data_IF_333451037513
#
_entry.id   IF_333451037513
#
_cell.length_a   1.000
_cell.length_b   1.000
_cell.length_c   1.000
_cell.angle_alpha   90.00
_cell.angle_beta   90.00
_cell.angle_gamma   90.00
#
_symmetry.space_group_name_H-M   'P 1'
#
loop_
_entity.id
_entity.type
_entity.pdbx_description
1 polymer ?
#
# COMPACT_ATOMS: atom_id res chain seq x y z
N UNK A 1 66.26 -15.01 45.74
CA UNK A 1 66.10 -14.38 44.14
C UNK A 1 65.35 -15.60 43.78
N UNK A 2 64.65 -15.70 42.26
CA UNK A 2 64.22 -16.79 41.84
C UNK A 2 65.17 -16.88 39.92
N UNK A 3 64.65 -18.35 39.97
CA UNK A 3 64.83 -18.78 38.56
C UNK A 3 63.70 -19.02 38.22
N UNK A 4 63.70 -19.17 36.82
CA UNK A 4 62.37 -19.67 35.84
C UNK A 4 62.94 -21.22 35.09
N UNK A 5 62.15 -22.50 35.80
CA UNK A 5 63.10 -23.76 34.96
C UNK A 5 62.45 -24.20 34.24
N UNK A 6 61.00 -24.05 33.74
CA UNK A 6 60.23 -24.45 32.74
C UNK A 6 58.85 -23.46 32.65
N UNK A 7 58.04 -23.21 31.40
CA UNK A 7 56.95 -22.45 30.60
C UNK A 7 55.56 -22.92 31.97
N UNK A 8 56.20 -22.84 33.47
CA UNK A 8 55.33 -22.83 34.68
C UNK A 8 55.37 -23.21 35.76
N UNK A 9 56.76 -23.22 35.69
CA UNK A 9 57.47 -23.51 37.00
C UNK A 9 58.57 -22.46 37.32
N UNK A 10 58.46 -21.74 38.26
CA UNK A 10 59.32 -20.89 39.22
C UNK A 10 59.47 -21.29 40.55
N UNK A 11 61.10 -21.24 40.66
CA UNK A 11 61.95 -21.84 42.00
C UNK A 11 62.62 -20.55 42.67
N UNK A 12 62.07 -20.44 43.72
CA UNK A 12 62.81 -19.75 44.98
C UNK A 12 64.03 -19.90 45.80
N UNK A 13 64.86 -19.14 45.87
CA UNK A 13 65.40 -19.50 47.39
C UNK A 13 65.74 -18.44 48.20
N UNK A 14 66.32 -18.31 49.12
CA UNK A 14 66.47 -17.64 50.41
C UNK A 14 68.37 -17.95 50.83
N UNK A 15 68.83 -17.33 51.23
CA UNK A 15 70.27 -17.87 51.87
C UNK A 15 70.13 -17.06 53.52
N UNK A 16 70.82 -17.56 54.68
CA UNK A 16 70.76 -16.64 55.70
C UNK A 16 69.56 -16.28 56.37
N UNK A 17 68.83 -17.47 56.84
CA UNK A 17 67.39 -17.31 57.73
C UNK A 17 67.61 -18.07 59.02
N UNK A 18 67.12 -17.33 59.87
CA UNK A 18 67.39 -17.77 61.04
C UNK A 18 65.83 -18.48 61.30
N UNK A 19 66.25 -19.52 62.66
CA UNK A 19 64.54 -19.95 63.04
C UNK A 19 63.82 -18.96 63.97
N UNK A 20 62.59 -18.22 63.07
CA UNK A 20 61.61 -17.99 63.48
C UNK A 20 61.09 -17.18 62.71
N UNK A 21 61.93 -16.76 61.62
CA UNK A 21 61.84 -15.70 60.29
C UNK A 21 60.75 -16.09 59.61
N UNK A 22 59.95 -14.94 59.38
CA UNK A 22 58.69 -15.40 57.83
C UNK A 22 59.23 -14.88 56.74
N UNK A 23 59.34 -16.05 55.64
CA UNK A 23 59.78 -15.89 54.27
C UNK A 23 58.38 -15.56 53.48
N UNK A 24 58.33 -14.50 52.85
CA UNK A 24 57.19 -13.94 51.63
C UNK A 24 58.05 -14.27 50.61
N UNK A 25 57.09 -15.03 49.83
CA UNK A 25 57.41 -15.06 48.51
C UNK A 25 56.55 -14.33 47.55
N UNK A 26 57.01 -13.50 46.84
CA UNK A 26 56.02 -12.50 46.06
C UNK A 26 56.21 -12.94 44.18
N UNK A 27 55.46 -13.92 43.77
CA UNK A 27 55.72 -13.85 42.15
C UNK A 27 55.03 -13.35 41.56
N UNK A 28 55.58 -12.36 40.60
CA UNK A 28 54.87 -11.84 39.75
C UNK A 28 54.55 -12.27 38.26
N UNK A 29 53.60 -12.65 37.90
CA UNK A 29 53.19 -13.07 36.27
C UNK A 29 54.20 -12.00 35.10
N UNK A 30 55.16 -12.84 34.73
CA UNK A 30 55.58 -11.89 33.58
C UNK A 30 54.41 -11.25 32.21
N UNK A 31 54.55 -10.17 32.24
CA UNK A 31 53.87 -9.41 30.81
C UNK A 31 53.77 -10.70 29.79
N UNK A 32 51.82 -10.83 29.52
CA UNK A 32 51.76 -11.62 28.53
C UNK A 32 51.53 -13.32 28.23
N UNK A 33 51.82 -13.60 29.89
CA UNK A 33 51.45 -14.87 30.03
C UNK A 33 49.76 -15.27 29.95
N UNK A 34 49.58 -14.51 30.44
CA UNK A 34 47.69 -14.24 30.31
C UNK A 34 47.51 -13.57 28.53
N UNK A 35 47.24 -14.65 27.57
CA UNK A 35 46.65 -14.26 26.30
C UNK A 35 45.20 -14.63 26.96
N UNK A 36 44.26 -13.11 26.29
CA UNK A 36 43.59 -12.38 27.24
C UNK A 36 42.60 -12.85 25.84
N UNK A 37 41.90 -13.66 25.99
CA UNK A 37 40.93 -14.86 25.03
C UNK A 37 39.99 -13.69 24.81
N UNK A 38 39.79 -12.80 24.14
CA UNK A 38 38.28 -12.21 23.71
C UNK A 38 37.62 -12.61 23.08
N UNK A 39 37.57 -13.88 22.53
CA UNK A 39 36.61 -14.44 22.37
C UNK A 39 35.57 -15.49 23.75
N UNK A 40 36.52 -15.57 24.46
CA UNK A 40 35.68 -15.87 26.15
C UNK A 40 35.28 -14.93 26.54
N UNK A 41 35.19 -13.55 26.71
CA UNK A 41 34.65 -12.10 27.11
C UNK A 41 33.49 -12.09 26.12
N UNK A 42 33.30 -11.56 24.87
CA UNK A 42 32.41 -11.35 23.56
C UNK A 42 31.68 -12.91 23.15
N UNK A 43 32.18 -14.11 23.15
CA UNK A 43 31.30 -15.21 22.67
C UNK A 43 29.51 -15.17 23.69
N UNK A 44 29.29 -15.13 25.15
CA UNK A 44 28.31 -14.84 25.37
C UNK A 44 27.32 -13.66 24.84
N UNK A 45 27.58 -12.69 24.47
CA UNK A 45 26.62 -11.52 24.02
C UNK A 45 26.46 -11.76 22.34
N UNK A 46 27.37 -12.41 21.60
CA UNK A 46 27.25 -12.64 20.12
C UNK A 46 25.48 -13.05 19.61
N UNK A 47 24.46 -13.18 20.22
CA UNK A 47 22.93 -13.35 20.03
C UNK A 47 22.67 -11.69 19.83
N UNK A 48 23.01 -10.61 20.46
CA UNK A 48 22.77 -9.69 20.09
C UNK A 48 22.58 -9.61 18.45
N UNK A 49 24.07 -9.71 17.92
CA UNK A 49 24.23 -9.97 16.19
C UNK A 49 23.21 -10.04 15.23
N UNK A 50 22.06 -10.64 15.91
CA UNK A 50 21.12 -11.21 15.04
C UNK A 50 19.92 -9.47 15.47
N UNK A 51 19.59 -9.27 15.97
CA UNK A 51 18.70 -8.49 16.33
C UNK A 51 19.39 -6.92 15.06
N UNK A 52 20.37 -6.83 15.60
CA UNK A 52 20.98 -5.29 14.78
C UNK A 52 21.22 -5.44 13.41
N UNK A 53 21.64 -7.45 13.39
CA UNK A 53 21.64 -7.18 11.59
C UNK A 53 20.29 -6.77 10.82
N UNK A 54 19.24 -7.81 11.43
CA UNK A 54 17.87 -7.42 11.31
C UNK A 54 17.58 -5.94 10.98
N UNK A 55 18.05 -5.67 11.71
CA UNK A 55 17.53 -4.21 12.08
C UNK A 55 18.05 -3.59 11.14
N UNK A 56 19.34 -3.05 11.12
CA UNK A 56 20.36 -2.79 9.74
C UNK A 56 19.03 -2.94 8.46
N UNK A 57 19.40 -4.32 8.38
CA UNK A 57 18.38 -5.08 6.78
C UNK A 57 16.93 -4.28 6.92
N UNK A 58 16.27 -4.61 7.55
CA UNK A 58 14.82 -4.20 7.37
C UNK A 58 14.93 -2.12 7.17
N UNK A 59 16.03 -1.54 8.18
CA UNK A 59 15.84 -0.29 8.37
C UNK A 59 16.51 0.09 6.73
N UNK A 60 17.05 -0.73 5.59
CA UNK A 60 17.93 -0.13 4.83
C UNK A 60 16.84 -0.33 3.42
N UNK A 61 15.59 -1.20 3.80
CA UNK A 61 15.23 -1.81 2.80
C UNK A 61 13.88 -0.76 3.11
N UNK A 62 13.43 -0.64 4.07
CA UNK A 62 12.14 0.93 4.40
C UNK A 62 12.70 1.80 3.68
N UNK A 63 13.64 2.25 3.94
CA UNK A 63 14.88 3.51 3.25
C UNK A 63 14.58 4.01 2.46
N UNK A 64 15.45 2.84 1.39
CA UNK A 64 15.23 2.85 0.19
C UNK A 64 13.82 2.24 -0.38
N UNK A 65 12.93 2.14 0.10
CA UNK A 65 11.91 1.99 -0.51
C UNK A 65 10.94 3.40 -0.20
N UNK A 66 11.11 4.05 0.76
CA UNK A 66 9.73 5.12 1.26
C UNK A 66 11.04 6.45 1.00
N UNK A 67 12.16 6.76 0.67
CA UNK A 67 12.46 7.83 0.92
C UNK A 67 13.26 7.54 -1.00
N UNK A 68 12.96 7.16 -1.37
CA UNK A 68 12.47 7.25 -3.00
C UNK A 68 13.01 8.73 -3.66
N UNK A 69 14.53 8.77 -4.20
CA UNK A 69 14.51 10.63 -4.89
C UNK A 69 13.73 10.66 -5.46
N UNK A 70 12.37 9.81 -6.42
CA UNK A 70 11.34 10.05 -7.18
C UNK A 70 10.46 10.73 -6.22
N UNK A 71 9.82 10.05 -5.20
CA UNK A 71 8.83 10.63 -3.94
C UNK A 71 9.21 11.69 -3.35
N UNK A 72 10.15 12.98 -3.35
CA UNK A 72 10.88 13.82 -2.84
C UNK A 72 10.83 14.64 -4.32
N UNK A 73 10.63 14.32 -5.19
CA UNK A 73 10.71 15.95 -6.26
C UNK A 73 9.21 16.67 -5.94
N UNK A 74 8.94 17.75 -6.56
CA UNK A 74 8.35 18.68 -6.21
C UNK A 74 6.94 18.50 -7.43
N UNK A 75 5.69 18.03 -6.98
CA UNK A 75 4.38 18.20 -7.21
C UNK A 75 4.26 19.29 -8.45
N UNK A 76 4.51 18.85 -9.36
CA UNK A 76 3.51 19.92 -10.61
C UNK A 76 2.15 19.86 -11.23
N UNK A 77 1.11 21.01 -11.02
CA UNK A 77 0.20 20.19 -11.59
C UNK A 77 0.33 20.06 -12.91
N UNK A 78 -0.46 19.34 -13.53
CA UNK A 78 -0.72 18.61 -14.86
C UNK A 78 -2.15 18.85 -15.46
N UNK A 79 -2.69 19.07 -16.44
CA UNK A 79 -3.61 19.30 -16.84
C UNK A 79 -4.39 17.95 -17.19
N UNK A 80 -3.97 16.80 -17.73
CA UNK A 80 -4.13 15.28 -18.06
C UNK A 80 -3.98 14.53 -17.08
N UNK A 81 -5.24 13.50 -16.97
CA UNK A 81 -4.93 12.32 -16.20
C UNK A 81 -3.75 11.28 -16.57
N UNK A 82 -3.13 10.35 -16.04
CA UNK A 82 -1.86 10.02 -16.49
C UNK A 82 -2.41 8.41 -17.65
N UNK A 83 -1.95 8.89 -18.83
CA UNK A 83 -2.59 7.93 -20.01
C UNK A 83 -2.73 6.37 -20.00
N UNK A 84 -1.87 6.13 -18.50
CA UNK A 84 -1.58 4.47 -18.79
C UNK A 84 -2.40 3.71 -18.13
N UNK A 85 -3.36 4.37 -17.17
CA UNK A 85 -3.96 4.27 -15.93
C UNK A 85 -5.41 4.44 -15.86
N UNK A 86 -6.38 3.64 -15.36
CA UNK A 86 -8.14 3.57 -14.85
C UNK A 86 -7.57 4.59 -13.78
N UNK A 87 -9.04 5.04 -13.17
CA UNK A 87 -9.21 5.55 -12.12
C UNK A 87 -8.69 5.00 -11.21
N UNK A 88 -9.54 3.57 -11.16
CA UNK A 88 -9.31 2.39 -9.98
C UNK A 88 -7.83 2.31 -9.72
N UNK A 89 -7.08 2.40 -10.75
CA UNK A 89 -5.77 1.82 -10.56
C UNK A 89 -4.73 2.84 -10.53
N UNK A 90 -5.36 3.91 -10.96
CA UNK A 90 -4.69 5.45 -10.04
C UNK A 90 -5.11 5.47 -8.57
N UNK A 91 -6.13 5.04 -8.10
CA UNK A 91 -6.85 5.39 -6.85
C UNK A 91 -5.87 4.23 -5.85
N UNK A 92 -5.61 2.77 -6.25
CA UNK A 92 -4.62 2.22 -5.85
C UNK A 92 -3.17 2.35 -5.66
N UNK A 93 -2.72 2.99 -6.65
CA UNK A 93 -1.25 3.49 -6.85
C UNK A 93 -1.24 4.95 -5.30
N UNK A 94 -2.07 5.59 -5.07
CA UNK A 94 -2.01 6.54 -4.42
C UNK A 94 -2.54 6.29 -3.28
N UNK A 95 -3.88 5.59 -2.38
CA UNK A 95 -4.35 5.51 -1.03
C UNK A 95 -4.01 3.54 -0.90
N UNK A 96 -3.49 3.14 -1.94
CA UNK A 96 -3.20 1.79 -1.19
C UNK A 96 -4.22 0.37 -0.93
N UNK A 97 -5.70 1.37 -1.38
CA UNK A 97 -6.65 0.75 -0.79
C UNK A 97 -7.49 0.82 -2.40
N UNK A 98 -8.41 -0.03 -2.54
CA UNK A 98 -9.44 -0.36 -3.77
C UNK A 98 -10.47 -0.66 -2.79
N UNK A 99 -11.87 0.20 -2.72
CA UNK A 99 -12.97 0.05 -2.46
C UNK A 99 -13.95 0.27 -3.60
N UNK A 100 -15.32 0.56 -3.25
CA UNK A 100 -16.44 0.74 -4.20
C UNK A 100 -16.48 1.69 -4.62
N UNK A 101 -15.96 2.61 -4.50
CA UNK A 101 -15.65 3.71 -4.63
C UNK A 101 -14.97 4.04 -5.91
N UNK A 102 -13.72 3.39 -5.68
CA UNK A 102 -12.81 3.32 -7.06
C UNK A 102 -13.10 2.55 -8.13
N UNK A 103 -14.17 1.11 -8.03
CA UNK A 103 -14.88 0.94 -8.94
C UNK A 103 -16.59 1.45 -9.71
N UNK A 104 -16.72 2.52 -8.71
CA UNK A 104 -17.71 3.67 -9.29
C UNK A 104 -17.02 4.70 -10.36
N UNK A 105 -15.95 4.59 -9.76
CA UNK A 105 -15.02 5.55 -10.76
C UNK A 105 -14.78 5.03 -12.15
N UNK A 106 -14.23 3.69 -12.16
CA UNK A 106 -14.20 3.16 -13.39
C UNK A 106 -15.63 2.63 -14.01
N UNK A 107 -16.63 2.57 -13.75
CA UNK A 107 -17.52 2.32 -14.26
C UNK A 107 -18.06 3.78 -14.94
N UNK A 108 -17.94 5.15 -14.33
CA UNK A 108 -17.93 6.53 -14.74
C UNK A 108 -17.09 6.81 -16.11
N UNK A 109 -15.58 5.97 -15.68
CA UNK A 109 -15.08 6.06 -17.03
C UNK A 109 -15.53 5.46 -18.49
N UNK A 110 -15.95 3.86 -17.61
CA UNK A 110 -16.24 3.51 -19.19
C UNK A 110 -17.17 4.21 -19.57
N UNK A 111 -18.16 4.61 -19.06
CA UNK A 111 -19.08 5.13 -19.01
C UNK A 111 -18.95 6.51 -20.31
N UNK A 112 -18.18 7.10 -19.79
CA UNK A 112 -17.82 8.45 -20.59
C UNK A 112 -16.94 7.68 -21.89
N UNK A 113 -15.98 6.88 -21.92
CA UNK A 113 -16.05 5.94 -23.43
C UNK A 113 -16.75 5.55 -24.16
N UNK A 114 -18.21 5.31 -23.73
CA UNK A 114 -19.11 4.87 -24.51
C UNK A 114 -19.72 3.58 -24.10
N UNK A 115 -18.78 2.92 -23.25
CA UNK A 115 -19.37 1.37 -23.05
C UNK A 115 -20.62 1.10 -22.40
N UNK A 116 -20.91 2.10 -21.69
CA UNK A 116 -21.86 2.46 -20.45
C UNK A 116 -22.81 3.24 -20.81
N UNK A 117 -24.28 3.35 -20.90
CA UNK A 117 -25.62 3.63 -20.43
C UNK A 117 -25.82 3.60 -19.56
N UNK A 118 -26.22 4.30 -18.94
CA UNK A 118 -27.13 4.89 -17.41
C UNK A 118 -28.48 5.30 -17.90
N UNK A 119 -29.70 4.73 -17.79
CA UNK A 119 -30.53 5.38 -18.04
C UNK A 119 -31.58 5.33 -16.50
N UNK A 120 -32.66 5.94 -16.13
CA UNK A 120 -33.02 6.25 -15.33
C UNK A 120 -34.58 6.34 -15.97
N UNK A 121 -35.60 5.20 -15.20
CA UNK A 121 -36.86 4.74 -15.66
C UNK A 121 -37.61 5.03 -14.67
N UNK A 122 -39.19 5.64 -15.05
CA UNK A 122 -39.93 5.98 -13.96
C UNK A 122 -40.56 4.81 -13.90
N UNK A 123 -40.93 4.67 -12.24
CA UNK A 123 -41.62 3.38 -12.29
C UNK A 123 -43.13 3.53 -11.52
N UNK A 124 -44.42 3.37 -11.92
CA UNK A 124 -45.67 4.03 -11.18
C UNK A 124 -46.16 4.00 -9.58
N UNK A 125 -45.12 2.73 -9.04
CA UNK A 125 -45.75 2.00 -8.50
C UNK A 125 -44.45 2.40 -7.02
N UNK A 126 -45.14 4.08 -6.21
CA UNK A 126 -44.69 4.41 -4.85
C UNK A 126 -44.43 3.02 -3.92
N UNK A 127 -42.97 2.58 -3.67
CA UNK A 127 -42.92 2.27 -2.57
C UNK A 127 -41.32 1.48 -2.71
N UNK A 128 -40.72 1.58 -3.66
CA UNK A 128 -39.13 0.95 -4.07
C UNK A 128 -38.24 1.78 -4.76
N UNK A 129 -37.21 2.60 -4.18
CA UNK A 129 -35.85 3.64 -4.42
C UNK A 129 -35.30 2.98 -5.56
N UNK A 130 -35.50 2.52 -6.61
CA UNK A 130 -34.39 2.11 -7.36
C UNK A 130 -34.48 2.66 -8.78
N UNK A 131 -34.51 4.22 -9.21
CA UNK A 131 -34.99 4.42 -10.40
C UNK A 131 -34.16 4.55 -11.55
N UNK A 132 -32.69 3.78 -11.46
CA UNK A 132 -31.76 4.02 -12.49
C UNK A 132 -31.07 2.18 -12.89
N UNK A 133 -31.49 1.95 -14.05
CA UNK A 133 -30.78 0.76 -14.84
C UNK A 133 -29.76 1.34 -15.84
N UNK A 134 -28.51 0.10 -15.62
CA UNK A 134 -27.62 0.36 -16.29
C UNK A 134 -27.44 -0.77 -17.66
N UNK A 135 -27.36 -0.14 -19.28
CA UNK A 135 -27.36 -0.61 -20.10
C UNK A 135 -25.91 -0.48 -20.49
N UNK A 136 -25.50 -1.61 -21.36
CA UNK A 136 -24.60 -2.23 -21.93
C UNK A 136 -24.60 -1.52 -23.72
N UNK A 137 -23.67 -0.52 -23.76
CA UNK A 137 -23.41 -0.03 -25.44
C UNK A 137 -22.91 -0.89 -26.81
N UNK A 138 -22.27 -2.18 -26.46
CA UNK A 138 -21.22 -2.24 -26.86
C UNK A 138 -20.63 -3.73 -26.65
N UNK A 139 -20.66 -4.68 -27.22
CA UNK A 139 -19.73 -5.78 -26.47
C UNK A 139 -18.52 -5.70 -26.32
N UNK A 140 -17.81 -6.16 -25.39
CA UNK A 140 -16.57 -5.55 -25.18
C UNK A 140 -15.71 -6.97 -24.71
N UNK A 141 -16.51 -7.80 -25.52
CA UNK A 141 -15.33 -9.37 -25.47
C UNK A 141 -14.19 -9.08 -26.68
N UNK A 142 -14.42 -8.27 -27.76
CA UNK A 142 -13.21 -8.41 -28.63
C UNK A 142 -12.57 -7.04 -28.44
N UNK A 143 -13.02 -6.27 -27.80
CA UNK A 143 -12.59 -4.71 -28.07
C UNK A 143 -10.79 -4.90 -27.35
N UNK A 144 -9.83 -4.04 -28.31
CA UNK A 144 -8.69 -4.33 -27.34
C UNK A 144 -7.93 -3.48 -26.52
N UNK A 145 -8.80 -1.76 -26.58
CA UNK A 145 -8.40 -0.83 -25.77
C UNK A 145 -9.11 -0.83 -24.25
N UNK A 146 -9.85 -2.00 -23.76
CA UNK A 146 -10.04 -2.21 -22.53
C UNK A 146 -9.12 -2.99 -22.01
N UNK A 147 -8.67 -2.54 -20.81
CA UNK A 147 -7.79 -2.75 -19.76
C UNK A 147 -8.11 -4.09 -18.90
N UNK A 148 -7.47 -5.22 -18.61
CA UNK A 148 -7.73 -6.53 -18.20
C UNK A 148 -8.77 -6.47 -16.99
N UNK A 149 -8.67 -5.39 -16.18
CA UNK A 149 -9.88 -5.47 -14.97
C UNK A 149 -10.86 -4.70 -15.26
N UNK A 150 -11.12 -4.00 -15.98
CA UNK A 150 -11.90 -3.32 -16.89
C UNK A 150 -13.27 -4.37 -17.45
N UNK A 151 -12.47 -4.95 -18.76
CA UNK A 151 -13.11 -6.37 -19.09
C UNK A 151 -13.60 -7.42 -18.14
N UNK A 152 -12.90 -7.69 -17.07
CA UNK A 152 -12.90 -8.74 -16.11
C UNK A 152 -14.54 -8.00 -15.14
N UNK A 153 -14.70 -6.69 -14.71
CA UNK A 153 -15.85 -5.69 -14.50
C UNK A 153 -16.90 -6.27 -15.11
N UNK A 154 -17.00 -5.46 -16.72
CA UNK A 154 -17.96 -5.76 -17.61
C UNK A 154 -18.51 -6.89 -17.29
N UNK A 155 -17.65 -7.97 -17.55
CA UNK A 155 -18.14 -9.54 -17.08
C UNK A 155 -19.28 -9.62 -15.82
N UNK A 156 -18.43 -9.21 -14.85
CA UNK A 156 -18.91 -9.27 -13.45
C UNK A 156 -20.13 -8.81 -13.34
N UNK A 157 -20.47 -7.57 -13.99
CA UNK A 157 -21.29 -6.65 -14.04
C UNK A 157 -22.73 -7.10 -14.60
N UNK A 158 -22.49 -7.44 -16.13
CA UNK A 158 -23.36 -7.63 -17.08
C UNK A 158 -24.00 -9.33 -16.99
N UNK A 159 -23.01 -10.11 -16.46
CA UNK A 159 -23.61 -11.73 -16.36
C UNK A 159 -23.85 -12.27 -17.71
N UNK A 160 -23.73 -11.65 -18.91
CA UNK A 160 -24.24 -12.14 -20.48
C UNK A 160 -25.34 -11.12 -20.30
N UNK A 161 -26.37 -10.45 -19.40
CA UNK A 161 -27.11 -9.20 -19.73
C UNK A 161 -26.75 -8.30 -19.89
N UNK A 162 -27.50 -7.54 -21.06
CA UNK A 162 -27.52 -6.28 -21.95
C UNK A 162 -27.72 -4.67 -20.67
N UNK A 163 -28.85 -5.31 -19.40
CA UNK A 163 -28.69 -4.26 -19.01
C UNK A 163 -29.39 -4.97 -17.36
N UNK A 164 -28.81 -3.89 -16.56
CA UNK A 164 -28.81 -4.60 -14.94
C UNK A 164 -29.67 -3.44 -14.27
N UNK A 165 -29.97 -3.94 -13.05
CA UNK A 165 -30.20 -2.61 -12.07
C UNK A 165 -29.46 -2.05 -11.18
N UNK A 166 -29.73 -1.03 -10.59
CA UNK A 166 -28.80 -0.35 -10.23
C UNK A 166 -28.46 -1.14 -8.43
N UNK A 167 -29.13 -2.20 -7.91
CA UNK A 167 -29.31 -3.03 -6.76
C UNK A 167 -28.92 -4.30 -6.94
N UNK A 168 -28.68 -4.80 -8.63
CA UNK A 168 -28.02 -6.10 -9.08
C UNK A 168 -26.43 -5.62 -9.37
N UNK A 169 -26.07 -4.25 -10.00
CA UNK A 169 -24.85 -3.59 -9.96
C UNK A 169 -24.47 -3.69 -8.56
N UNK A 170 -24.51 -3.39 -7.68
CA UNK A 170 -24.54 -2.85 -6.20
C UNK A 170 -24.29 -4.57 -5.55
N UNK A 171 -24.92 -5.28 -5.51
CA UNK A 171 -24.99 -6.88 -5.35
C UNK A 171 -23.62 -7.51 -6.00
N UNK A 172 -23.54 -7.26 -7.35
CA UNK A 172 -22.52 -8.07 -7.72
C UNK A 172 -21.12 -7.86 -7.66
N UNK A 173 -21.16 -5.85 -7.72
CA UNK A 173 -19.62 -5.20 -7.25
C UNK A 173 -19.65 -6.24 -5.48
N UNK A 174 -20.58 -5.85 -4.81
CA UNK A 174 -19.94 -6.18 -3.71
C UNK A 174 -19.64 -7.83 -3.10
N UNK A 175 -20.11 -8.87 -3.98
CA UNK A 175 -19.65 -10.17 -4.05
C UNK A 175 -18.79 -10.45 -4.67
N UNK A 176 -18.44 -9.60 -5.89
CA UNK A 176 -16.92 -9.73 -6.71
C UNK A 176 -15.74 -8.77 -6.43
N UNK A 177 -15.78 -8.14 -5.19
CA UNK A 177 -14.92 -6.78 -5.01
C UNK A 177 -13.23 -7.19 -5.20
N UNK A 178 -13.54 -8.76 -4.15
CA UNK A 178 -11.30 -8.93 -4.02
C UNK A 178 -11.56 -9.33 -5.45
N UNK A 179 -12.49 -9.95 -6.35
CA UNK A 179 -11.89 -10.80 -7.88
C UNK A 179 -11.46 -9.30 -8.88
N UNK A 180 -12.50 -8.43 -8.57
CA UNK A 180 -12.18 -6.99 -9.21
C UNK A 180 -11.16 -5.93 -8.79
N UNK A 181 -10.55 -6.06 -7.76
CA UNK A 181 -9.12 -5.39 -6.99
C UNK A 181 -8.00 -6.46 -7.28
N UNK A 182 -8.05 -7.85 -7.40
CA UNK A 182 -7.19 -8.75 -7.78
C UNK A 182 -6.48 -8.46 -9.09
N UNK A 183 -7.54 -7.72 -9.92
CA UNK A 183 -7.07 -8.00 -11.31
C UNK A 183 -6.59 -6.58 -11.50
N UNK A 184 -6.95 -5.33 -10.51
CA UNK A 184 -6.37 -3.82 -10.57
C UNK A 184 -5.33 -3.96 -10.40
N UNK A 185 -4.68 -4.67 -9.15
CA UNK A 185 -3.41 -5.37 -8.29
C UNK A 185 -2.62 -5.93 -9.49
N UNK A 186 -3.15 -6.94 -10.02
CA UNK A 186 -2.23 -7.79 -11.36
C UNK A 186 -2.04 -7.06 -12.22
N UNK A 187 -2.68 -5.71 -12.85
CA UNK A 187 -2.73 -4.62 -13.74
C UNK A 187 -1.33 -3.69 -13.45
N UNK A 188 -1.61 -3.09 -12.59
CA UNK A 188 0.03 -2.76 -11.60
C UNK A 188 0.94 -3.58 -11.49
N UNK A 189 0.95 -4.92 -11.61
CA UNK A 189 2.31 -5.82 -11.29
C UNK A 189 2.93 -5.65 -12.96
N UNK A 190 1.87 -5.90 -14.04
CA UNK A 190 2.24 -6.59 -15.14
C UNK A 190 2.89 -4.98 -15.82
N UNK A 191 2.54 -4.03 -15.98
CA UNK A 191 2.83 -2.61 -16.12
C UNK A 191 3.94 -1.97 -15.12
N UNK A 192 4.28 -2.79 -14.44
CA UNK A 192 5.51 -2.52 -13.50
C UNK A 192 5.59 -1.11 -12.49
N UNK A 193 4.61 -0.67 -11.98
CA UNK A 193 4.23 0.58 -11.03
C UNK A 193 4.61 -0.34 -9.73
N UNK A 194 4.16 -1.51 -9.45
CA UNK A 194 4.42 -2.42 -8.36
C UNK A 194 5.26 -3.37 -8.16
N UNK A 195 6.10 -4.42 -7.37
CA UNK A 195 6.80 -5.98 -7.45
C UNK A 195 5.36 -6.40 -7.01
N UNK A 196 4.46 -6.15 -6.34
CA UNK A 196 3.52 -6.86 -5.52
C UNK A 196 2.79 -6.36 -5.08
N UNK A 197 1.45 -7.05 -4.89
CA UNK A 197 0.16 -6.06 -3.95
C UNK A 197 0.61 -5.94 -2.60
N UNK A 198 0.13 -4.49 -2.08
CA UNK A 198 0.94 -4.58 -0.93
C UNK A 198 0.38 -4.94 0.44
N UNK A 199 -0.70 -5.66 0.46
CA UNK A 199 -1.30 -6.60 1.40
C UNK A 199 -1.05 -7.28 1.20
N UNK A 200 -0.56 -8.28 0.66
CA UNK A 200 0.38 -9.97 0.66
C UNK A 200 1.62 -9.54 0.30
N UNK A 201 2.48 -8.07 1.12
CA UNK A 201 3.75 -8.03 0.92
C UNK A 201 4.11 -7.75 2.35
N UNK A 202 2.71 -7.08 3.13
CA UNK A 202 2.72 -6.60 4.82
C UNK A 202 2.61 -8.08 5.24
N UNK A 203 1.10 -8.80 4.86
CA UNK A 203 1.16 -10.04 5.19
C UNK A 203 2.00 -10.86 5.50
N UNK A 204 3.17 -10.86 4.09
CA UNK A 204 4.11 -11.92 3.92
C UNK A 204 4.99 -11.59 5.46
N UNK A 205 5.31 -10.35 5.50
CA UNK A 205 6.52 -9.54 6.97
C UNK A 205 5.80 -10.27 7.92
N UNK A 206 4.28 -9.60 8.31
CA UNK A 206 4.03 -10.11 10.07
C UNK A 206 3.90 -11.64 9.99
N UNK A 207 3.35 -12.95 8.98
CA UNK A 207 3.31 -13.67 9.13
C UNK A 207 5.07 -14.54 9.53
N UNK A 208 5.95 -14.18 8.82
CA UNK A 208 7.30 -13.91 9.19
C UNK A 208 8.11 -13.57 10.45
N UNK A 209 7.67 -12.49 10.94
CA UNK A 209 7.91 -12.14 12.09
C UNK A 209 7.28 -12.64 13.18
N UNK A 210 6.28 -12.83 13.36
CA UNK A 210 5.15 -13.61 14.47
C UNK A 210 5.97 -15.16 14.52
N UNK A 211 6.23 -15.96 13.76
CA UNK A 211 7.35 -17.02 13.42
C UNK A 211 8.61 -16.95 14.24
N UNK A 212 9.10 -15.68 13.69
CA UNK A 212 10.27 -15.65 14.37
C UNK A 212 9.87 -15.48 16.04
N UNK A 213 9.06 -14.42 16.40
CA UNK A 213 8.34 -14.51 17.97
C UNK A 213 8.15 -16.06 18.20
N UNK A 214 7.25 -17.02 17.72
CA UNK A 214 6.91 -18.15 18.64
C UNK A 214 8.06 -18.93 18.59
N UNK A 215 8.99 -18.67 17.20
CA UNK A 215 10.11 -19.73 17.93
C UNK A 215 11.64 -19.29 18.72
N UNK A 216 11.44 -17.59 19.05
CA UNK A 216 12.17 -16.89 19.88
C UNK A 216 11.52 -17.05 21.06
N UNK A 217 10.50 -17.54 21.69
CA UNK A 217 9.49 -17.98 22.68
C UNK A 217 10.01 -19.09 23.15
N UNK A 218 9.35 -19.67 22.50
CA UNK A 218 10.11 -21.85 22.43
C UNK A 218 11.37 -21.68 22.73
N UNK A 219 12.56 -20.91 22.49
CA UNK A 219 14.18 -21.12 22.50
C UNK A 219 14.55 -20.78 23.68
N UNK A 220 13.37 -19.23 24.47
CA UNK A 220 14.05 -18.41 25.51
C UNK A 220 13.39 -19.31 26.74
N UNK A 221 11.96 -20.41 26.63
CA UNK A 221 11.76 -21.40 27.27
C UNK A 221 12.66 -22.51 27.54
N UNK A 222 13.24 -22.58 26.85
CA UNK A 222 14.51 -23.68 26.51
C UNK A 222 15.55 -23.29 27.75
N UNK A 223 15.49 -22.13 28.52
CA UNK A 223 16.72 -21.31 29.26
C UNK A 223 18.01 -21.08 28.28
N UNK A 224 17.84 -20.36 26.97
CA UNK A 224 18.81 -19.95 26.56
C UNK A 224 18.53 -18.56 25.70
N UNK A 225 19.37 -17.64 26.04
CA UNK A 225 19.25 -16.09 25.67
C UNK A 225 19.13 -15.93 24.41
N UNK A 226 19.54 -16.51 23.61
CA UNK A 226 18.96 -16.12 22.30
C UNK A 226 17.62 -16.02 21.68
N UNK A 227 16.83 -17.23 22.31
CA UNK A 227 15.44 -16.75 22.37
C UNK A 227 15.07 -15.08 22.34
N UNK A 228 15.27 -14.71 23.10
CA UNK A 228 15.24 -13.33 23.35
C UNK A 228 15.70 -12.31 22.34
N UNK A 229 17.12 -12.70 21.20
CA UNK A 229 17.15 -12.00 20.07
C UNK A 229 16.42 -12.36 19.23
N UNK A 230 15.75 -13.66 18.85
CA UNK A 230 15.30 -14.10 17.59
C UNK A 230 13.39 -13.21 18.16
N UNK A 231 13.14 -13.33 19.30
CA UNK A 231 11.83 -12.46 19.08
C UNK A 231 12.05 -11.13 19.47
N UNK A 232 12.96 -10.49 19.62
CA UNK A 232 13.46 -9.13 19.21
C UNK A 232 13.26 -9.03 17.93
N UNK A 233 14.29 -9.73 17.22
CA UNK A 233 14.11 -9.87 15.55
C UNK A 233 13.04 -10.02 14.86
N UNK A 234 11.87 -10.80 15.74
CA UNK A 234 10.61 -10.94 15.17
C UNK A 234 9.78 -9.68 15.22
N UNK A 235 10.10 -9.08 16.21
CA UNK A 235 9.05 -7.62 16.57
C UNK A 235 9.70 -7.21 15.08
N UNK A 236 11.00 -6.35 14.97
CA UNK A 236 11.68 -5.59 14.38
C UNK A 236 11.10 -5.92 12.80
N UNK A 237 10.84 -6.93 12.22
CA UNK A 237 10.40 -7.51 11.10
C UNK A 237 9.06 -7.06 10.92
N UNK A 238 8.38 -7.10 11.83
CA UNK A 238 6.61 -6.59 11.79
C UNK A 238 6.29 -5.23 12.18
N UNK A 239 7.32 -4.45 12.76
CA UNK A 239 7.38 -2.86 12.59
C UNK A 239 7.65 -2.59 11.42
N UNK A 240 9.22 -2.87 10.69
CA UNK A 240 9.43 -2.18 9.35
C UNK A 240 8.10 -3.16 8.09
N UNK A 241 8.23 -4.49 8.69
CA UNK A 241 7.19 -5.25 7.56
C UNK A 241 5.81 -4.51 7.21
N UNK A 242 5.10 -3.79 8.20
CA UNK A 242 4.09 -2.52 7.92
C UNK A 242 3.91 -1.50 7.02
N UNK A 243 5.26 -1.21 7.30
CA UNK A 243 5.74 0.14 6.60
C UNK A 243 6.22 -0.49 5.24
N UNK A 244 6.59 -0.90 5.02
CA UNK A 244 7.70 -1.66 3.36
C UNK A 244 6.26 -1.50 2.51
N UNK A 245 6.74 -0.42 1.39
CA UNK A 245 5.37 -0.41 0.33
C UNK A 245 6.57 -0.92 -1.05
N UNK A 246 5.27 -1.78 -1.83
CA UNK A 246 5.84 -2.86 -2.88
C UNK A 246 6.48 -1.79 -4.18
N UNK A 247 6.05 -0.10 -4.12
CA UNK A 247 5.84 0.60 -5.32
C UNK A 247 7.30 1.03 -6.09
N UNK A 248 7.50 1.05 -7.10
CA UNK A 248 8.23 1.12 -7.79
C UNK A 248 8.94 2.21 -8.09
N UNK A 249 9.92 2.63 -8.62
CA UNK A 249 10.18 4.24 -8.88
C UNK A 249 9.43 4.70 -9.64
N UNK A 250 8.83 3.82 -11.44
CA UNK A 250 7.96 4.47 -12.05
C UNK A 250 6.19 4.41 -11.37
N UNK A 251 6.08 3.63 -10.22
CA UNK A 251 4.84 4.08 -9.41
C UNK A 251 5.15 4.92 -8.65
N UNK A 252 5.95 5.96 -8.19
CA UNK A 252 6.31 6.70 -7.48
C UNK A 252 6.59 7.67 -8.54
N UNK A 253 6.17 7.67 -9.68
CA UNK A 253 6.19 8.69 -10.61
C UNK A 253 4.74 9.24 -10.98
N UNK A 254 4.24 8.02 -11.42
CA UNK A 254 3.04 7.84 -11.95
C UNK A 254 1.66 8.48 -10.56
N UNK A 255 2.29 8.57 -9.26
CA UNK A 255 2.00 9.17 -7.74
C UNK A 255 1.81 10.26 -7.55
N UNK A 256 3.43 11.05 -8.32
CA UNK A 256 3.33 11.81 -8.39
C UNK A 256 2.78 13.21 -9.13
N UNK A 257 2.69 12.68 -10.65
CA UNK A 257 1.75 12.79 -11.85
C UNK A 257 0.32 12.75 -11.31
N UNK A 258 -0.35 11.82 -10.64
CA UNK A 258 -1.30 12.02 -10.21
C UNK A 258 -1.99 12.81 -9.30
N UNK A 259 -1.27 13.02 -8.36
CA UNK A 259 -1.41 14.07 -7.16
C UNK A 259 -0.75 16.12 -8.05
N UNK A 260 -0.38 16.00 -8.79
CA UNK A 260 -0.06 16.89 -9.91
C UNK A 260 -1.45 17.45 -10.48
N UNK A 261 -1.83 16.17 -11.13
CA UNK A 261 -3.79 16.64 -11.64
C UNK A 261 -4.18 16.92 -10.93
N UNK A 262 -4.73 16.38 -9.55
CA UNK A 262 -5.42 16.40 -8.39
C UNK A 262 -5.14 17.82 -7.53
N UNK A 263 -3.79 18.15 -7.69
CA UNK A 263 -3.56 19.98 -7.55
C UNK A 263 -4.34 20.75 -8.81
N UNK A 264 -3.99 20.26 -10.18
CA UNK A 264 -4.93 21.05 -10.87
C UNK A 264 -6.24 21.66 -11.18
N UNK A 265 -6.68 20.14 -10.87
CA UNK A 265 -7.99 20.14 -10.69
C UNK A 265 -8.79 20.59 -9.32
N UNK A 266 -8.14 21.06 -8.11
CA UNK A 266 -8.26 21.71 -7.10
C UNK A 266 -7.98 22.90 -7.60
N UNK A 267 -7.41 23.43 -8.45
CA UNK A 267 -6.92 24.59 -8.53
C UNK A 267 -8.05 25.29 -9.57
N UNK A 268 -8.28 24.77 -10.25
CA UNK A 268 -9.49 24.63 -11.65
C UNK A 268 -10.45 24.82 -11.44
N UNK A 269 -10.91 23.57 -10.01
CA UNK A 269 -12.25 23.83 -9.52
C UNK A 269 -12.23 25.20 -8.23
N UNK A 270 -11.73 25.49 -7.47
CA UNK A 270 -11.17 26.70 -6.81
C UNK A 270 -11.84 28.18 -7.57
N UNK A 271 -11.22 28.15 -9.20
CA UNK A 271 -11.24 29.24 -9.95
C UNK A 271 -12.34 29.33 -10.52
N UNK A 272 -13.34 27.74 -10.13
CA UNK A 272 -14.58 27.93 -10.73
C UNK A 272 -14.59 28.14 -12.67
N UNK A 273 -13.51 27.41 -13.60
CA UNK A 273 -12.98 27.44 -14.80
C UNK A 273 -13.53 26.20 -15.89
N UNK A 274 -14.22 25.65 -15.26
CA UNK A 274 -14.51 24.19 -15.77
C UNK A 274 -15.83 24.38 -16.43
N UNK A 275 -15.87 24.96 -17.42
CA UNK A 275 -17.50 25.97 -17.98
C UNK A 275 -17.68 24.56 -19.61
N UNK A 276 -16.84 23.41 -19.68
CA UNK A 276 -17.15 23.05 -20.87
C UNK A 276 -17.10 21.13 -20.25
N UNK A 277 -18.61 20.48 -20.82
CA UNK A 277 -19.03 19.02 -20.50
C UNK A 277 -18.39 18.34 -20.73
N UNK A 278 -17.29 18.30 -21.75
CA UNK A 278 -16.64 17.31 -22.24
C UNK A 278 -15.23 17.17 -21.16
N UNK A 279 -14.62 18.22 -20.68
CA UNK A 279 -13.76 18.43 -19.61
C UNK A 279 -14.26 18.16 -18.44
N UNK A 280 -15.72 18.00 -17.63
CA UNK A 280 -15.87 17.84 -16.56
C UNK A 280 -16.62 16.65 -16.61
N UNK A 281 -16.89 15.61 -17.93
CA UNK A 281 -16.77 14.26 -17.88
C UNK A 281 -15.01 13.84 -17.76
N UNK A 282 -14.29 14.52 -18.51
CA UNK A 282 -13.02 13.88 -18.51
C UNK A 282 -12.82 13.54 -16.90
N UNK A 283 -12.86 14.67 -15.79
CA UNK A 283 -12.25 15.31 -15.05
C UNK A 283 -12.86 14.18 -13.80
N UNK A 284 -14.55 13.98 -14.11
CA UNK A 284 -15.40 13.07 -13.08
C UNK A 284 -14.99 11.64 -12.51
N UNK A 285 -14.70 11.00 -13.11
CA UNK A 285 -14.07 9.57 -12.55
C UNK A 285 -12.89 9.80 -11.45
N UNK A 286 -11.71 10.81 -11.96
CA UNK A 286 -10.70 11.33 -10.96
C UNK A 286 -11.02 12.07 -9.68
N UNK A 287 -12.23 12.89 -10.20
CA UNK A 287 -12.50 13.97 -8.75
C UNK A 287 -13.04 12.67 -7.83
N UNK A 288 -14.33 11.59 -8.29
CA UNK A 288 -14.48 10.58 -7.41
C UNK A 288 -13.33 10.21 -6.61
N UNK A 289 -12.41 9.61 -7.31
CA UNK A 289 -11.64 9.24 -6.15
C UNK A 289 -10.62 9.64 -5.36
N UNK A 290 -10.36 11.06 -5.60
CA UNK A 290 -9.74 12.49 -5.12
C UNK A 290 -11.15 12.67 -4.08
N UNK A 291 -12.03 12.59 -3.89
CA UNK A 291 -13.12 13.24 -2.98
C UNK A 291 -13.41 14.07 -3.32
N UNK A 292 -13.53 15.08 -4.26
CA UNK A 292 -13.90 16.21 -4.67
C UNK A 292 -14.88 16.42 -5.93
N UNK A 293 -15.43 15.53 -6.34
CA UNK A 293 -16.68 14.85 -7.10
C UNK A 293 -18.13 16.19 -6.53
N UNK A 294 -18.38 16.73 -5.36
CA UNK A 294 -18.92 17.51 -4.50
C UNK A 294 -19.15 18.73 -4.84
N UNK A 295 -18.09 19.18 -4.96
CA UNK A 295 -17.39 20.43 -5.26
C UNK A 295 -17.31 20.89 -6.68
N UNK A 296 -16.57 19.76 -7.23
CA UNK A 296 -16.70 19.43 -9.10
C UNK A 296 -17.64 20.19 -9.39
N UNK A 297 -19.04 19.33 -9.09
CA UNK A 297 -19.76 19.01 -10.00
C UNK A 297 -21.04 20.84 -9.04
N UNK A 298 -20.58 21.11 -8.03
CA UNK A 298 -21.10 22.76 -7.73
C UNK A 298 -20.38 23.34 -8.50
N UNK A 299 -19.09 23.33 -9.14
CA UNK A 299 -18.42 24.65 -9.82
C UNK A 299 -19.19 24.35 -11.24
N UNK A 300 -19.66 23.66 -11.56
CA UNK A 300 -20.38 23.20 -12.85
C UNK A 300 -21.58 23.45 -13.01
N UNK A 301 -21.82 24.24 -12.61
CA UNK A 301 -23.28 25.24 -12.65
C UNK A 301 -23.81 26.30 -12.34
N UNK A 302 -24.33 26.84 -14.11
CA UNK A 302 -25.10 28.08 -13.99
C UNK A 302 -25.90 28.23 -15.30
N UNK A 303 -25.07 27.84 -16.24
CA UNK A 303 -25.59 27.89 -17.68
C UNK A 303 -25.57 26.66 -18.97
N UNK A 304 -25.38 25.79 -18.92
CA UNK A 304 -25.04 24.71 -19.93
C UNK A 304 -26.57 23.47 -19.95
N UNK A 305 -27.15 23.00 -20.60
CA UNK A 305 -28.35 22.24 -20.63
C UNK A 305 -27.67 20.80 -21.47
N UNK A 306 -26.78 20.68 -21.52
CA UNK A 306 -26.22 19.93 -22.61
C UNK A 306 -25.76 18.42 -21.24
N UNK A 307 -26.33 17.49 -20.93
CA UNK A 307 -25.96 16.27 -20.26
C UNK A 307 -25.09 15.24 -20.88
N UNK A 308 -24.26 14.56 -20.69
CA UNK A 308 -23.38 13.34 -20.93
C UNK A 308 -24.50 12.62 -21.66
N UNK A 309 -23.90 12.16 -23.01
CA UNK A 309 -24.46 11.22 -24.41
C UNK A 309 -25.10 9.68 -23.32
N UNK A 310 -24.05 9.61 -22.30
CA UNK A 310 -24.39 8.27 -21.51
C UNK A 310 -25.08 8.21 -20.21
N UNK A 311 -25.51 9.32 -20.32
CA UNK A 311 -26.92 9.68 -19.32
C UNK A 311 -28.02 9.62 -19.26
N UNK A 312 -29.34 8.63 -19.71
CA UNK A 312 -30.92 9.84 -20.10
C UNK A 312 -31.88 9.51 -19.50
N UNK A 313 -32.83 10.35 -18.64
CA UNK A 313 -33.68 10.92 -18.26
C UNK A 313 -34.88 11.01 -19.00
N UNK A 314 -36.27 10.73 -18.75
CA UNK A 314 -37.08 10.91 -19.38
C UNK A 314 -37.65 12.67 -19.36
N UNK A 315 -37.44 13.10 -18.59
CA UNK A 315 -37.82 14.99 -18.26
C UNK A 315 -36.69 15.49 -17.29
N UNK A 316 -36.78 17.12 -17.46
CA UNK A 316 -36.46 17.52 -17.23
C UNK A 316 -34.52 17.53 -16.75
N UNK A 317 -33.35 17.60 -17.69
CA UNK A 317 -32.21 17.44 -17.53
C UNK A 317 -31.50 18.33 -16.42
N UNK A 318 -30.89 18.19 -15.16
CA UNK A 318 -30.04 18.79 -14.41
C UNK A 318 -28.79 17.95 -14.19
N UNK A 319 -27.45 18.88 -13.55
CA UNK A 319 -26.62 17.97 -12.74
C UNK A 319 -26.31 17.55 -11.89
N UNK A 320 -27.77 18.09 -11.19
CA UNK A 320 -28.07 17.44 -10.11
C UNK A 320 -28.70 15.59 -10.01
N UNK A 321 -29.06 15.10 -11.49
CA UNK A 321 -29.52 14.07 -11.21
C UNK A 321 -28.28 13.28 -11.53
N UNK A 322 -27.48 13.31 -12.30
CA UNK A 322 -26.33 12.92 -12.55
C UNK A 322 -25.62 12.50 -11.36
N UNK A 323 -25.58 13.72 -10.24
CA UNK A 323 -24.77 13.47 -8.51
C UNK A 323 -25.58 12.86 -7.84
N UNK A 324 -27.21 12.84 -8.20
CA UNK A 324 -28.22 11.94 -7.76
C UNK A 324 -27.38 10.82 -7.82
N UNK A 325 -27.35 10.29 -8.92
CA UNK A 325 -27.00 8.58 -9.55
C UNK A 325 -25.75 8.34 -8.67
N UNK A 326 -24.91 9.25 -8.98
CA UNK A 326 -23.02 8.93 -8.31
C UNK A 326 -24.18 9.10 -6.63
N UNK A 327 -24.81 9.57 -5.94
CA UNK A 327 -24.83 9.67 -4.78
C UNK A 327 -25.64 8.30 -4.11
N UNK A 328 -26.26 8.09 -5.32
CA UNK A 328 -27.14 6.50 -4.76
C UNK A 328 -26.50 5.12 -5.76
N UNK A 329 -25.49 5.24 -5.94
CA UNK A 329 -24.00 4.64 -6.16
C UNK A 329 -22.97 4.38 -4.69
N UNK A 330 -23.03 5.85 -4.47
CA UNK A 330 -22.23 5.92 -3.29
C UNK A 330 -22.82 5.93 -1.42
N UNK A 331 -23.82 5.29 -1.50
CA UNK A 331 -24.41 4.68 -0.44
C UNK A 331 -24.07 3.88 0.38
N UNK A 332 -23.11 3.14 -0.84
CA UNK A 332 -21.84 2.07 0.14
C UNK A 332 -20.83 2.98 1.49
N UNK A 333 -20.53 4.10 1.19
CA UNK A 333 -19.68 4.88 1.17
C UNK A 333 -19.58 5.34 2.82
N UNK A 334 -21.40 5.66 3.36
CA UNK A 334 -21.41 5.89 4.44
C UNK A 334 -22.17 5.33 5.93
N UNK A 335 -21.67 3.95 5.49
CA UNK A 335 -22.64 2.72 6.06
C UNK A 335 -21.12 1.99 6.77
N UNK A 336 -19.53 2.00 7.03
CA UNK A 336 -18.93 1.50 7.67
C UNK A 336 -18.15 2.69 8.00
#
# INVERSE_FOLDING_TARGET
>A
DYSVISGGVLKYWAEDINSRDNITVTAVFPKGILKEDRWRAFGPYLWFILPIFILIAMFSKWWLTTQNPESKRRVIPHSNPPEDLSPSALSALINNKLDIKEIIATIIDLANQGYIKVVEKEEENILTSYKHSLYKTMDYEDMPELKDHERLLMNHIFAGNDVVSLQDLKNMISQNINRINRAVWNELIKLKYINGSPRNTKKRYIIIGILFIIVGLITFLSSSNAGLAISLSGVIIVIFGRKISPITNKGFEAQRFALGFKKHLLIKNKAKIIDDIDMFLEYLPYAIIFGIEKDLAMSFTHDKKSMPEWYYQSKNKTISDVMEFIDALLPAIKGY
#
